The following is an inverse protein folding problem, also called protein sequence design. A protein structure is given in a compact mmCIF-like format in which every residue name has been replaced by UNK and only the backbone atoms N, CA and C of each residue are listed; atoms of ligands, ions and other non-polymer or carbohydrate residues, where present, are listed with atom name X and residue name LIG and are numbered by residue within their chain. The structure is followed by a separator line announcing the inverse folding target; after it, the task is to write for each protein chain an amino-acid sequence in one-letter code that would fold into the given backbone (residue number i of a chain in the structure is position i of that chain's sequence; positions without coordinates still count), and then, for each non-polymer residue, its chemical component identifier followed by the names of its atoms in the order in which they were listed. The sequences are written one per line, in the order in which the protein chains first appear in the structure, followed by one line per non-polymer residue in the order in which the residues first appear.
data_IF_447739315806
#
_entry.id   IF_447739315806
#
_cell.length_a   1.000
_cell.length_b   1.000
_cell.length_c   1.000
_cell.angle_alpha   90.00
_cell.angle_beta   90.00
_cell.angle_gamma   90.00
#
_symmetry.space_group_name_H-M   'P 1'
#
loop_
_entity.id
_entity.type
_entity.pdbx_description
1 polymer ?
#
# COMPACT_ATOMS: atom_id res chain seq x y z
N UNK A 1 -22.70 -2.48 7.32
CA UNK A 1 -23.10 -1.70 6.05
C UNK A 1 -21.94 -1.55 5.55
N UNK A 2 -22.33 -2.12 4.09
CA UNK A 2 -22.91 -2.78 3.39
C UNK A 2 -22.43 -4.03 2.38
N UNK A 3 -22.80 -5.22 3.08
CA UNK A 3 -22.97 -6.47 1.83
C UNK A 3 -23.35 -6.35 0.53
N UNK A 4 -22.51 -6.17 -0.02
CA UNK A 4 -23.38 -6.43 -1.58
C UNK A 4 -22.94 -8.05 -2.27
N UNK A 5 -23.97 -8.82 -2.28
CA UNK A 5 -24.17 -10.07 -2.36
C UNK A 5 -24.15 -10.29 -3.95
N UNK A 6 -23.35 -10.41 -4.72
CA UNK A 6 -23.25 -11.30 -5.99
C UNK A 6 -22.62 -12.74 -5.93
N UNK A 7 -23.35 -13.72 -6.26
CA UNK A 7 -23.22 -14.91 -6.28
C UNK A 7 -22.64 -15.99 -4.97
N UNK A 8 -23.64 -15.23 -3.80
CA UNK A 8 -23.82 -16.61 -2.86
C UNK A 8 -22.44 -16.70 -2.26
N UNK A 9 -21.22 -15.77 -2.42
CA UNK A 9 -20.17 -15.67 -1.27
C UNK A 9 -20.54 -14.18 -0.75
N UNK A 10 -20.56 -14.30 0.40
CA UNK A 10 -20.34 -13.74 1.24
C UNK A 10 -18.76 -13.46 0.81
N UNK A 11 -18.28 -12.11 0.16
CA UNK A 11 -17.35 -11.32 0.03
C UNK A 11 -17.49 -10.08 1.03
N UNK A 12 -16.96 -10.77 1.97
CA UNK A 12 -16.79 -9.65 2.98
C UNK A 12 -15.99 -8.32 2.72
N UNK A 13 -16.24 -7.02 2.87
CA UNK A 13 -15.53 -5.91 2.12
C UNK A 13 -14.36 -5.80 2.52
N UNK A 14 -13.45 -6.07 2.23
CA UNK A 14 -12.11 -6.09 2.24
C UNK A 14 -11.43 -4.79 2.71
N UNK A 15 -10.34 -4.52 4.46
CA UNK A 15 -10.50 -3.31 4.76
C UNK A 15 -9.22 -2.67 4.64
N UNK A 16 -9.41 -1.87 4.36
CA UNK A 16 -8.22 -1.06 3.21
C UNK A 16 -7.31 -1.22 4.53
N UNK A 17 -7.27 -0.81 5.69
CA UNK A 17 -5.72 -0.32 6.68
C UNK A 17 -5.38 -1.78 6.95
N UNK A 18 -6.36 -2.86 6.94
CA UNK A 18 -5.56 -4.31 6.83
C UNK A 18 -4.88 -4.57 5.31
N UNK A 19 -5.33 -4.25 4.31
CA UNK A 19 -4.46 -4.88 3.46
C UNK A 19 -3.52 -4.41 3.26
N UNK A 20 -3.51 -2.64 3.79
CA UNK A 20 -2.24 -1.87 3.67
C UNK A 20 -1.08 -2.45 4.77
N UNK A 21 -1.17 -2.68 5.62
CA UNK A 21 -0.55 -3.14 6.69
C UNK A 21 -0.28 -4.46 6.61
N UNK A 22 -0.89 -5.45 5.86
CA UNK A 22 -0.36 -6.50 5.15
C UNK A 22 0.53 -6.61 4.13
N UNK A 23 0.40 -5.96 3.49
CA UNK A 23 1.83 -5.63 2.02
C UNK A 23 2.36 -5.02 2.86
N UNK A 24 2.72 -3.74 3.96
CA UNK A 24 3.74 -3.23 4.73
C UNK A 24 4.97 -4.35 5.06
N UNK A 25 4.18 -5.21 5.99
CA UNK A 25 4.89 -6.28 7.05
C UNK A 25 5.05 -6.91 5.85
N UNK A 26 4.41 -7.24 4.54
CA UNK A 26 5.27 -8.60 3.90
C UNK A 26 7.00 -8.04 3.34
N UNK A 27 6.66 -6.98 2.39
CA UNK A 27 7.57 -6.06 1.91
C UNK A 27 8.76 -5.66 2.93
N UNK A 28 8.00 -4.84 4.54
CA UNK A 28 9.65 -4.82 5.68
C UNK A 28 10.25 -6.32 5.64
N UNK A 29 9.46 -7.69 5.69
CA UNK A 29 10.08 -8.57 6.08
C UNK A 29 10.71 -9.23 5.09
N UNK A 30 10.52 -9.07 3.92
CA UNK A 30 11.12 -9.66 2.78
C UNK A 30 12.85 -8.46 2.69
N UNK A 31 12.99 -7.62 3.16
CA UNK A 31 13.90 -6.68 3.34
C UNK A 31 14.98 -6.43 4.44
N UNK A 32 14.20 -8.22 5.67
CA UNK A 32 14.83 -7.89 6.85
C UNK A 32 14.88 -7.10 7.99
N UNK A 33 13.74 -6.24 7.82
CA UNK A 33 13.23 -4.93 8.40
C UNK A 33 12.46 -5.94 9.65
N UNK A 34 12.64 -5.68 10.90
CA UNK A 34 11.51 -5.81 12.05
C UNK A 34 10.39 -5.12 11.89
N UNK A 35 8.69 -5.40 11.91
CA UNK A 35 7.96 -4.36 12.18
C UNK A 35 7.19 -4.77 12.81
N UNK A 36 6.65 -4.73 13.68
CA UNK A 36 5.77 -5.46 14.88
C UNK A 36 4.35 -4.63 14.82
N UNK A 37 3.65 -4.75 13.61
CA UNK A 37 2.58 -4.04 13.55
C UNK A 37 1.33 -4.86 14.34
N UNK A 38 0.69 -4.13 14.97
CA UNK A 38 -0.07 -4.44 16.28
C UNK A 38 -1.11 -5.85 15.34
N UNK A 39 -0.87 -6.85 16.34
CA UNK A 39 -1.19 -8.41 14.89
C UNK A 39 -2.46 -8.43 15.78
N UNK A 40 -3.23 -7.91 14.76
CA UNK A 40 -4.36 -8.83 14.71
C UNK A 40 -4.21 -10.11 13.80
N UNK A 41 -3.54 -11.49 14.51
CA UNK A 41 -2.65 -12.20 13.55
C UNK A 41 -3.46 -13.14 13.34
N UNK A 42 -4.64 -12.81 12.16
CA UNK A 42 -5.10 -13.25 11.03
C UNK A 42 -4.70 -13.71 9.71
N UNK A 43 -4.48 -14.80 9.24
CA UNK A 43 -3.87 -15.28 8.01
C UNK A 43 -4.05 -14.24 6.96
N UNK A 44 -2.82 -14.01 5.92
CA UNK A 44 -3.74 -13.26 4.50
C UNK A 44 -3.83 -14.12 3.92
N UNK A 45 -5.51 -13.42 3.88
CA UNK A 45 -6.68 -13.90 2.53
C UNK A 45 -5.87 -13.85 0.83
N UNK A 46 -7.05 -14.17 0.01
CA UNK A 46 -6.60 -14.19 -1.25
C UNK A 46 -6.60 -12.75 -2.21
N UNK A 47 -6.88 -11.48 -1.67
CA UNK A 47 -6.72 -10.09 -2.07
C UNK A 47 -5.51 -10.24 -1.32
N UNK A 48 -4.94 -10.55 -0.24
CA UNK A 48 -3.56 -9.75 0.10
C UNK A 48 -2.57 -10.33 -0.49
N UNK A 49 -2.59 -11.65 -0.56
CA UNK A 49 -1.61 -12.48 -1.34
C UNK A 49 -1.56 -12.05 -2.40
N UNK A 50 -2.76 -12.13 -3.42
CA UNK A 50 -2.10 -11.50 -4.55
C UNK A 50 -1.61 -9.92 -5.09
N UNK A 51 -1.93 -9.15 -3.88
CA UNK A 51 -1.54 -7.92 -3.89
C UNK A 51 -0.04 -7.53 -3.91
N UNK A 52 0.21 -8.60 -2.45
CA UNK A 52 1.93 -9.34 -2.61
C UNK A 52 2.47 -9.50 -4.07
N UNK A 53 1.91 -10.97 -4.63
CA UNK A 53 2.41 -11.28 -5.50
C UNK A 53 2.41 -9.97 -7.03
N UNK A 54 1.67 -9.23 -7.26
CA UNK A 54 1.24 -8.07 -8.09
C UNK A 54 2.29 -7.39 -8.13
N UNK A 55 2.86 -7.03 -6.26
CA UNK A 55 3.59 -6.17 -6.08
C UNK A 55 5.33 -6.20 -6.18
N UNK A 56 5.57 -7.77 -5.75
CA UNK A 56 6.38 -7.69 -5.72
C UNK A 56 6.81 -8.23 -7.81
N UNK A 57 6.29 -8.29 -8.41
CA UNK A 57 6.71 -8.58 -9.68
C UNK A 57 6.57 -7.01 -10.77
N UNK A 58 5.52 -5.82 -9.80
CA UNK A 58 5.63 -4.44 -10.28
C UNK A 58 7.22 -3.87 -9.58
N UNK A 59 7.62 -4.03 -8.43
CA UNK A 59 8.94 -4.03 -7.82
C UNK A 59 9.95 -4.05 -8.71
N UNK A 60 10.13 -5.64 -9.03
CA UNK A 60 11.23 -6.25 -9.96
C UNK A 60 11.34 -5.99 -11.09
N UNK A 61 10.06 -5.19 -11.69
CA UNK A 61 10.15 -4.51 -13.07
C UNK A 61 10.15 -3.09 -13.16
N UNK A 62 10.29 -2.58 -12.26
CA UNK A 62 10.73 -1.04 -12.13
C UNK A 62 11.87 -1.09 -11.00
N UNK A 63 12.21 -1.68 -10.66
CA UNK A 63 13.00 -1.58 -9.50
C UNK A 63 13.78 -0.42 -9.35
N UNK A 64 14.91 0.35 -10.16
CA UNK A 64 15.35 1.04 -10.78
C UNK A 64 15.03 2.44 -10.61
N UNK A 65 13.84 2.52 -10.99
CA UNK A 65 13.19 3.65 -11.25
C UNK A 65 12.61 3.70 -9.50
N UNK A 66 12.22 2.59 -8.79
CA UNK A 66 12.23 2.94 -7.64
C UNK A 66 13.30 3.00 -6.83
N UNK A 67 14.59 2.73 -7.40
CA UNK A 67 15.81 2.61 -6.31
C UNK A 67 16.11 4.18 -6.31
N UNK A 68 16.34 4.94 -7.67
CA UNK A 68 16.01 6.47 -8.39
C UNK A 68 15.09 7.12 -7.04
N UNK A 69 13.99 7.07 -7.33
CA UNK A 69 13.12 7.91 -6.64
C UNK A 69 13.16 8.03 -5.10
N UNK A 70 13.47 6.74 -4.58
CA UNK A 70 13.34 6.46 -2.67
C UNK A 70 15.09 7.37 -2.93
N UNK A 71 16.05 7.30 -3.57
CA UNK A 71 17.48 8.10 -3.42
C UNK A 71 17.50 9.66 -3.65
N UNK A 72 15.95 10.14 -4.13
CA UNK A 72 15.89 11.35 -4.70
C UNK A 72 15.09 12.19 -3.06
N UNK A 73 14.62 11.37 -2.95
CA UNK A 73 13.64 11.70 -1.63
C UNK A 73 14.10 11.77 -0.21
N UNK A 74 14.86 12.99 0.18
CA UNK A 74 15.36 13.59 1.17
C UNK A 74 14.37 13.96 2.38
N UNK A 75 13.90 12.27 2.57
CA UNK A 75 13.00 12.39 3.85
C UNK A 75 13.61 12.21 5.14
N UNK A 76 12.96 13.60 5.72
CA UNK A 76 12.99 13.64 7.50
C UNK A 76 11.78 13.95 7.93
N UNK A 77 11.82 13.01 9.19
CA UNK A 77 10.34 13.45 10.02
C UNK A 77 9.63 14.49 9.78
N UNK A 78 9.80 15.26 10.08
CA UNK A 78 9.71 16.80 9.66
C UNK A 78 8.74 17.32 8.43
N UNK A 79 9.64 16.10 6.84
CA UNK A 79 8.91 16.51 5.66
C UNK A 79 8.05 15.32 5.06
N UNK A 80 8.66 14.13 5.81
CA UNK A 80 7.76 13.11 5.46
C UNK A 80 6.32 13.30 4.92
N UNK A 81 5.43 13.31 5.41
CA UNK A 81 4.43 13.61 4.86
C UNK A 81 3.91 14.36 4.20
N UNK A 82 4.71 15.86 4.31
CA UNK A 82 4.41 16.74 3.06
C UNK A 82 4.79 16.08 1.38
N UNK A 83 5.88 15.48 1.72
CA UNK A 83 6.20 14.86 0.49
C UNK A 83 5.70 13.59 0.20
N UNK A 84 5.35 12.69 1.19
CA UNK A 84 4.82 11.76 0.70
C UNK A 84 2.92 12.00 -0.14
N UNK A 85 2.36 12.92 0.62
CA UNK A 85 1.57 13.88 -0.31
C UNK A 85 1.57 14.23 -1.45
N UNK A 86 2.62 14.65 -2.04
CA UNK A 86 3.23 15.61 -2.77
C UNK A 86 3.00 14.29 -3.89
N UNK A 87 4.16 13.51 -4.07
CA UNK A 87 4.28 11.99 -4.95
C UNK A 87 2.80 11.53 -4.89
N UNK A 88 1.97 11.07 -4.30
CA UNK A 88 1.03 10.61 -4.32
C UNK A 88 -0.22 11.40 -5.23
N UNK A 89 0.07 12.84 -4.87
CA UNK A 89 -1.25 13.91 -5.83
C UNK A 89 -0.68 14.13 -7.01
N UNK A 90 0.78 13.12 -7.08
CA UNK A 90 1.11 13.64 -8.73
C UNK A 90 0.58 12.18 -9.56
N UNK A 91 1.02 11.14 -8.76
CA UNK A 91 0.44 9.52 -8.90
C UNK A 91 -0.69 9.61 -9.37
N UNK A 92 -1.73 10.01 -8.82
CA UNK A 92 -3.19 10.19 -9.19
C UNK A 92 -3.47 11.23 -9.92
N UNK A 93 -2.85 12.32 -10.53
CA UNK A 93 -3.40 13.86 -11.26
C UNK A 93 -4.30 13.35 -12.24
N UNK A 94 -4.28 12.37 -13.09
CA UNK A 94 -4.94 12.79 -14.50
C UNK A 94 -5.71 11.56 -14.76
N UNK A 95 -5.15 9.85 -13.70
CA UNK A 95 -6.12 8.79 -13.78
C UNK A 95 -6.05 8.05 -12.66
N UNK A 96 -6.71 7.34 -11.88
CA UNK A 96 -7.08 6.21 -11.25
C UNK A 96 -6.98 5.13 -11.98
N UNK A 97 -5.96 3.84 -11.68
CA UNK A 97 -6.22 2.78 -12.26
C UNK A 97 -5.68 1.53 -11.24
N UNK A 98 -5.92 0.18 -11.38
CA UNK A 98 -4.86 -0.56 -10.65
C UNK A 98 -3.77 -0.62 -10.38
N UNK A 99 -2.60 -0.39 -11.66
CA UNK A 99 -1.33 -0.34 -11.51
C UNK A 99 -0.95 0.85 -10.76
N UNK A 100 -1.38 1.76 -10.75
CA UNK A 100 -1.06 3.18 -9.64
C UNK A 100 -1.33 2.88 -8.47
N UNK A 101 -2.92 2.08 -7.76
CA UNK A 101 -2.36 1.70 -6.71
C UNK A 101 -1.59 0.61 -6.32
N UNK A 102 -1.20 0.15 -6.94
CA UNK A 102 -0.31 -0.90 -6.67
C UNK A 102 1.57 -0.39 -6.49
N UNK A 103 1.11 0.52 -7.54
CA UNK A 103 2.74 1.87 -7.30
C UNK A 103 2.52 2.38 -5.88
N UNK A 104 1.36 2.96 -5.47
CA UNK A 104 1.09 3.64 -4.44
C UNK A 104 1.39 2.47 -3.03
N UNK A 105 1.17 1.37 -3.09
CA UNK A 105 1.93 0.33 -2.06
C UNK A 105 3.21 -0.35 -1.94
N UNK A 106 3.74 -0.07 -3.28
CA UNK A 106 5.44 -0.08 -3.17
C UNK A 106 6.19 0.71 -3.19
N UNK A 107 5.97 1.92 -3.43
CA UNK A 107 6.17 3.22 -3.12
C UNK A 107 6.21 3.49 -1.19
N UNK A 108 4.90 3.12 -0.94
CA UNK A 108 5.17 3.50 0.68
C UNK A 108 5.92 2.34 1.49
N UNK A 109 6.04 1.01 1.18
CA UNK A 109 6.72 0.25 1.49
C UNK A 109 7.96 0.24 1.25
N UNK A 110 8.57 0.78 0.09
CA UNK A 110 10.31 1.07 -0.48
C UNK A 110 10.23 1.70 0.83
N UNK A 111 9.71 2.99 1.08
CA UNK A 111 9.90 4.54 2.19
C UNK A 111 10.16 3.85 3.26
N UNK A 112 9.24 2.95 3.79
CA UNK A 112 8.99 2.49 5.24
C UNK A 112 10.62 1.95 5.18
N UNK A 113 10.72 1.12 4.16
CA UNK A 113 12.31 0.19 4.60
C UNK A 113 13.15 1.34 4.57
N UNK A 114 13.56 2.53 3.92
CA UNK A 114 14.31 3.77 3.80
C UNK A 114 13.88 4.12 5.34
N UNK A 115 13.12 4.75 5.69
CA UNK A 115 12.75 5.37 7.09
C UNK A 115 13.56 4.29 8.64
N UNK A 116 13.06 3.33 8.27
CA UNK A 116 13.69 2.85 9.31
C UNK A 116 15.30 2.33 9.36
N UNK A 117 16.09 2.16 8.01
CA UNK A 117 17.48 2.54 7.84
C UNK A 117 17.96 3.84 8.08
N UNK A 118 17.33 4.75 8.21
CA UNK A 118 17.85 5.65 8.55
C UNK A 118 17.31 6.08 9.88
N UNK A 119 17.00 5.55 11.13
CA UNK A 119 17.07 5.16 12.32
C UNK A 119 15.65 6.48 12.53
N UNK A 120 14.23 5.98 11.87
CA UNK A 120 13.24 7.04 11.98
C UNK A 120 12.11 5.67 11.60
N UNK A 121 11.74 4.38 12.57
CA UNK A 121 10.95 2.85 12.79
C UNK A 121 9.62 3.95 12.80
N UNK A 122 9.31 4.85 13.36
CA UNK A 122 8.00 5.41 13.93
C UNK A 122 7.32 6.35 12.49
N UNK A 123 7.87 5.97 11.43
CA UNK A 123 7.20 6.73 10.25
C UNK A 123 7.14 5.79 9.56
N UNK A 124 7.03 4.31 10.04
CA UNK A 124 6.06 3.13 9.21
C UNK A 124 4.87 3.59 9.74
N UNK A 125 4.31 3.46 11.13
CA UNK A 125 3.43 3.31 11.25
C UNK A 125 2.10 4.99 10.61
N UNK A 126 3.00 5.56 10.52
CA UNK A 126 2.22 6.86 10.06
C UNK A 126 2.40 6.69 8.28
N UNK A 127 3.19 6.08 7.74
CA UNK A 127 3.06 5.53 6.47
C UNK A 127 1.73 4.59 6.22
N UNK A 128 1.24 3.81 7.23
CA UNK A 128 0.38 3.22 6.65
C UNK A 128 -0.64 3.37 7.14
N UNK A 129 -1.10 4.39 8.37
CA UNK A 129 -2.19 5.67 8.61
C UNK A 129 -2.40 6.81 6.99
N UNK A 130 -1.60 7.20 6.84
CA UNK A 130 -1.37 7.91 5.13
C UNK A 130 -1.66 7.54 4.11
N UNK A 131 -1.33 6.19 4.11
CA UNK A 131 -1.75 5.49 2.82
C UNK A 131 -3.17 4.96 2.69
N UNK A 132 -3.61 4.26 4.37
CA UNK A 132 -4.89 4.26 4.43
C UNK A 132 -6.28 5.05 4.16
N UNK A 133 -5.60 6.27 4.82
CA UNK A 133 -6.37 7.78 4.63
C UNK A 133 -6.33 7.62 2.73
N UNK A 134 -5.22 8.21 2.18
CA UNK A 134 -5.29 8.75 1.32
C UNK A 134 -6.44 7.72 0.20
N UNK A 135 -6.17 6.36 0.36
CA UNK A 135 -7.49 5.93 -0.49
C UNK A 135 -8.71 5.80 0.19
N UNK A 136 -8.95 5.70 1.42
CA UNK A 136 -10.35 6.42 2.04
C UNK A 136 -10.83 7.47 1.73
N UNK A 137 -9.93 8.49 1.45
CA UNK A 137 -10.61 9.45 1.69
C UNK A 137 -10.97 9.66 0.09
N UNK A 138 -9.91 9.49 -0.63
CA UNK A 138 -10.15 9.67 -2.20
C UNK A 138 -9.98 8.72 -3.63
N UNK A 139 -10.07 7.45 -2.83
CA UNK A 139 -9.85 6.67 -4.08
C UNK A 139 -11.09 5.63 -3.74
N UNK A 140 -11.63 5.67 -2.45
CA UNK A 140 -12.77 4.46 -2.21
C UNK A 140 -13.82 4.39 -3.06
N UNK A 141 -14.33 5.50 -3.97
CA UNK A 141 -15.37 5.74 -4.88
C UNK A 141 -15.24 5.15 -5.86
N UNK A 142 -13.86 5.12 -6.56
CA UNK A 142 -13.42 4.42 -7.19
C UNK A 142 -12.73 2.92 -7.34
N UNK A 143 -12.47 2.51 -6.64
CA UNK A 143 -12.38 1.36 -5.93
C UNK A 143 -13.44 0.71 -6.00
N UNK A 144 -14.44 0.91 -4.92
CA UNK A 144 -15.71 0.14 -5.27
C UNK A 144 -16.55 0.48 -6.39
N UNK A 145 -16.94 1.14 -7.22
CA UNK A 145 -16.75 1.24 -8.40
C UNK A 145 -16.28 -0.01 -9.63
N UNK A 146 -15.21 -0.28 -9.11
CA UNK A 146 -14.51 -1.24 -9.73
C UNK A 146 -14.20 -2.25 -9.06
N UNK A 147 -15.90 -3.10 -8.41
CA UNK A 147 -15.81 -3.83 -7.18
C UNK A 147 -14.89 -4.45 -6.41
N UNK A 148 -14.47 -3.24 -5.81
CA UNK A 148 -13.61 -3.25 -4.79
C UNK A 148 -12.12 -4.26 -4.91
N UNK A 149 -11.76 -4.26 -3.59
CA UNK A 149 -10.48 -4.76 -3.68
C UNK A 149 -10.46 -6.24 -3.98
N UNK A 150 -11.36 -7.44 -4.77
CA UNK A 150 -11.28 -8.64 -4.70
C UNK A 150 -10.93 -8.37 -6.56
N UNK A 151 -11.59 -7.16 -7.15
CA UNK A 151 -10.44 -7.12 -8.00
C UNK A 151 -9.67 -7.20 -8.56
N UNK A 152 -8.15 -7.08 -7.33
CA UNK A 152 -7.10 -7.42 -7.57
C UNK A 152 -6.41 -9.07 -7.63
N UNK A 153 -7.45 -9.78 -7.20
CA UNK A 153 -7.38 -11.42 -7.79
C UNK A 153 -7.55 -11.21 -9.68
N UNK A 154 -8.14 -11.09 -10.02
CA UNK A 154 -8.27 -10.63 -11.38
C UNK A 154 -7.41 -10.08 -12.45
N UNK A 155 -6.65 -9.36 -12.15
CA UNK A 155 -5.11 -8.26 -12.76
C UNK A 155 -4.78 -9.77 -13.62
#
# INVERSE_FOLDING_TARGET
MTECCQNGIVMTAVNTRVLVSDYMRHHLKKHNVPWEADNGGELPGPVELTMRAIGDEFEDRYREVFEEMSNQLHISPSNARQTFHGVVNELFNDEVNWGRIVALFSFGATLAVQCVQKDMPELVDQLVDWITQYLDDNLYSWIQEHNGWVSIISL
#
